data_IF_264791450431
#
_entry.id   IF_264791450431
#
_cell.length_a   1.000
_cell.length_b   1.000
_cell.length_c   1.000
_cell.angle_alpha   90.00
_cell.angle_beta   90.00
_cell.angle_gamma   90.00
#
_symmetry.space_group_name_H-M   'P 1'
#
loop_
_entity.id
_entity.type
_entity.pdbx_description
1 polymer ?
#
# COMPACT_ATOMS: atom_id res chain seq x y z
N UNK A 1 14.26 -26.98 23.24
CA UNK A 1 14.23 -27.22 22.18
C UNK A 1 13.32 -28.39 21.90
N UNK A 2 13.32 -29.65 22.34
CA UNK A 2 12.82 -30.83 22.42
C UNK A 2 11.25 -31.08 23.33
N UNK A 3 11.23 -30.22 24.00
CA UNK A 3 10.08 -30.19 24.31
C UNK A 3 8.96 -29.28 23.88
N UNK A 4 9.26 -28.15 23.16
CA UNK A 4 8.70 -27.38 22.14
C UNK A 4 8.26 -28.41 20.68
N UNK A 5 9.46 -28.91 20.24
CA UNK A 5 8.67 -30.00 19.20
C UNK A 5 7.91 -30.83 19.34
N UNK A 6 8.39 -31.31 20.66
CA UNK A 6 6.96 -32.72 21.28
C UNK A 6 5.33 -32.01 21.93
N UNK A 7 5.49 -30.78 21.96
CA UNK A 7 4.27 -29.96 22.26
C UNK A 7 3.78 -29.35 21.11
N UNK A 8 4.55 -29.11 19.69
CA UNK A 8 4.35 -28.87 18.41
C UNK A 8 3.67 -30.13 17.99
N UNK A 9 4.12 -31.34 17.62
CA UNK A 9 3.83 -32.25 16.79
C UNK A 9 2.87 -33.49 17.30
N UNK A 10 3.06 -33.92 18.90
CA UNK A 10 2.05 -34.57 19.17
C UNK A 10 1.12 -34.28 20.36
N UNK A 11 1.37 -32.88 20.68
CA UNK A 11 0.34 -32.88 21.72
C UNK A 11 -1.10 -32.16 21.02
N UNK A 12 -2.42 -32.97 21.45
CA UNK A 12 -3.88 -32.94 20.79
C UNK A 12 -4.12 -31.44 20.97
N UNK A 13 -4.07 -30.24 20.23
CA UNK A 13 -5.01 -28.91 20.29
C UNK A 13 -6.05 -29.29 20.07
N UNK A 14 -7.20 -28.72 20.42
CA UNK A 14 -8.52 -29.02 20.40
C UNK A 14 -8.88 -27.39 19.37
N UNK A 15 -9.52 -27.46 18.40
CA UNK A 15 -10.02 -25.99 18.38
C UNK A 15 -9.71 -24.65 18.57
N UNK A 16 -10.20 -25.05 19.89
CA UNK A 16 -9.60 -23.42 20.27
C UNK A 16 -8.14 -22.67 21.12
N UNK A 17 -7.49 -23.99 21.00
CA UNK A 17 -5.86 -23.63 21.52
C UNK A 17 -5.21 -24.01 20.37
N UNK A 18 -5.37 -24.25 19.09
CA UNK A 18 -4.77 -24.03 17.80
C UNK A 18 -3.64 -22.91 17.46
N UNK A 19 -4.37 -22.20 17.88
CA UNK A 19 -3.64 -20.57 18.06
C UNK A 19 -2.09 -20.69 18.90
N UNK A 20 -2.31 -21.52 19.86
CA UNK A 20 -1.00 -21.77 20.82
C UNK A 20 0.18 -22.57 19.72
N UNK A 21 -0.42 -23.82 19.16
CA UNK A 21 0.46 -24.37 18.48
C UNK A 21 1.11 -23.39 17.17
N UNK A 22 0.20 -22.68 16.65
CA UNK A 22 0.98 -21.65 15.50
C UNK A 22 1.87 -20.71 16.03
N UNK A 23 1.78 -19.92 17.38
CA UNK A 23 2.39 -19.54 18.32
C UNK A 23 4.09 -20.08 18.64
N UNK A 24 3.34 -21.22 19.24
CA UNK A 24 4.95 -22.43 19.90
C UNK A 24 5.88 -22.57 18.34
N UNK A 25 5.06 -22.94 16.77
CA UNK A 25 5.92 -22.95 15.94
C UNK A 25 6.88 -21.91 15.36
N UNK A 26 6.31 -20.73 15.75
CA UNK A 26 6.88 -19.53 15.68
C UNK A 26 8.04 -19.26 16.75
N UNK A 27 7.84 -18.92 17.85
CA UNK A 27 8.79 -19.55 18.73
C UNK A 27 10.04 -20.18 18.62
N UNK A 28 9.60 -21.78 18.38
CA UNK A 28 10.87 -22.35 17.92
C UNK A 28 11.62 -21.54 16.82
N UNK A 29 11.40 -21.17 16.02
CA UNK A 29 12.10 -20.46 15.32
C UNK A 29 13.08 -19.31 15.37
N UNK A 30 12.64 -19.15 16.66
CA UNK A 30 13.52 -17.68 17.40
C UNK A 30 14.87 -18.00 17.95
N UNK A 31 14.24 -19.63 18.79
CA UNK A 31 15.37 -20.22 19.84
C UNK A 31 16.79 -20.03 19.90
N UNK A 32 17.37 -20.58 18.68
CA UNK A 32 18.77 -20.87 18.85
C UNK A 32 18.85 -20.81 17.20
N UNK A 33 19.98 -21.10 16.43
CA UNK A 33 20.88 -21.38 14.95
C UNK A 33 20.36 -22.70 14.78
N UNK A 34 19.78 -23.65 15.69
CA UNK A 34 20.05 -25.26 15.51
C UNK A 34 19.40 -25.52 14.02
N UNK A 35 19.50 -26.44 13.47
CA UNK A 35 19.11 -27.12 11.78
C UNK A 35 17.55 -27.72 12.15
N UNK A 36 16.89 -26.60 12.05
CA UNK A 36 15.09 -27.16 12.47
C UNK A 36 14.48 -27.36 10.97
N UNK A 37 15.29 -27.66 9.59
CA UNK A 37 14.69 -27.84 8.59
C UNK A 37 14.24 -28.98 8.54
N UNK A 38 14.83 -30.37 9.02
CA UNK A 38 14.43 -31.67 8.87
C UNK A 38 12.79 -31.94 10.05
N UNK A 39 12.53 -31.02 11.43
CA UNK A 39 11.40 -30.95 11.80
C UNK A 39 10.67 -29.99 10.86
N UNK A 40 10.47 -29.19 10.68
CA UNK A 40 9.48 -28.48 9.88
C UNK A 40 9.18 -29.29 8.88
N UNK A 41 9.88 -30.00 7.91
CA UNK A 41 9.82 -30.69 7.11
C UNK A 41 8.68 -32.04 6.91
N UNK A 42 9.15 -32.71 8.67
CA UNK A 42 8.72 -33.80 8.84
C UNK A 42 6.98 -33.12 9.38
N UNK A 43 7.19 -32.56 10.10
CA UNK A 43 5.76 -31.86 11.04
C UNK A 43 5.09 -31.18 9.66
N UNK A 44 5.36 -30.53 8.50
CA UNK A 44 4.68 -29.76 7.92
C UNK A 44 3.94 -31.03 7.06
N UNK A 45 4.48 -31.91 6.65
CA UNK A 45 3.74 -32.94 5.81
C UNK A 45 3.13 -34.40 6.19
N UNK A 46 3.33 -34.08 7.82
CA UNK A 46 1.93 -34.94 8.67
C UNK A 46 0.89 -34.25 8.76
N UNK A 47 0.76 -32.71 8.56
CA UNK A 47 -0.12 -31.32 9.24
C UNK A 47 -1.32 -31.58 7.88
N UNK A 48 -1.25 -32.30 7.27
CA UNK A 48 -2.49 -32.00 6.03
C UNK A 48 -3.87 -31.22 6.70
N UNK A 49 -4.29 -31.72 7.61
CA UNK A 49 -5.88 -31.10 7.96
C UNK A 49 -5.80 -29.94 9.30
N UNK A 50 -4.16 -29.18 8.91
CA UNK A 50 -4.59 -28.27 9.65
C UNK A 50 -3.10 -27.36 8.72
N UNK A 51 -4.00 -26.48 8.11
CA UNK A 51 -3.24 -25.79 6.76
C UNK A 51 -3.01 -24.29 7.64
N UNK A 52 -3.37 -24.45 8.95
CA UNK A 52 -3.04 -23.21 9.80
C UNK A 52 -1.30 -22.99 10.30
N UNK A 53 -1.37 -24.51 10.65
CA UNK A 53 0.09 -24.83 11.26
C UNK A 53 0.85 -25.35 9.79
N UNK A 54 0.81 -25.71 8.92
CA UNK A 54 1.37 -25.95 7.07
C UNK A 54 1.87 -24.24 7.17
N UNK A 55 0.82 -23.31 7.01
CA UNK A 55 1.21 -21.40 6.44
C UNK A 55 2.34 -21.27 7.63
N UNK A 56 1.70 -21.75 8.53
CA UNK A 56 3.24 -21.21 9.82
C UNK A 56 4.35 -21.39 9.26
N UNK A 57 4.54 -23.18 8.87
CA UNK A 57 5.53 -23.79 8.75
C UNK A 57 6.43 -22.61 7.98
N UNK A 58 5.36 -22.55 6.08
CA UNK A 58 5.59 -22.00 5.07
C UNK A 58 6.61 -20.28 5.85
N UNK A 59 5.96 -19.54 6.71
CA UNK A 59 6.20 -18.64 7.13
C UNK A 59 7.13 -18.72 7.77
N UNK A 60 8.02 -19.19 8.83
CA UNK A 60 9.20 -19.74 9.41
C UNK A 60 10.19 -19.77 8.42
N UNK A 61 9.88 -20.80 7.84
CA UNK A 61 11.04 -20.70 6.25
C UNK A 61 11.60 -19.85 5.65
N UNK A 62 10.18 -19.51 4.76
CA UNK A 62 10.52 -17.64 4.42
C UNK A 62 11.44 -16.73 5.02
N UNK A 63 11.16 -16.87 6.71
CA UNK A 63 11.82 -15.88 7.41
C UNK A 63 13.78 -16.14 7.46
N UNK A 64 14.27 -16.78 7.02
CA UNK A 64 15.31 -17.43 6.77
C UNK A 64 16.00 -16.33 5.97
N UNK A 65 15.22 -16.27 4.66
CA UNK A 65 15.66 -15.13 3.83
C UNK A 65 17.09 -15.64 2.79
N UNK A 66 17.36 -16.83 2.67
CA UNK A 66 18.42 -17.51 2.07
C UNK A 66 18.18 -18.62 0.68
N UNK A 67 18.70 -18.49 -0.19
CA UNK A 67 18.00 -19.49 -1.31
C UNK A 67 17.64 -21.36 -0.53
N UNK A 68 18.53 -21.61 0.27
CA UNK A 68 17.75 -22.68 0.30
C UNK A 68 16.38 -22.78 1.38
N UNK A 69 16.07 -21.53 2.08
CA UNK A 69 14.77 -21.55 2.23
C UNK A 69 13.91 -21.20 1.23
N UNK A 70 14.56 -20.38 0.19
CA UNK A 70 13.65 -20.32 -0.64
C UNK A 70 13.41 -21.61 -1.56
N UNK A 71 14.21 -22.16 -1.57
CA UNK A 71 14.10 -24.08 -2.71
C UNK A 71 12.99 -24.64 -1.35
N UNK A 72 13.30 -24.78 -0.52
CA UNK A 72 12.84 -25.66 0.74
C UNK A 72 10.95 -25.08 0.56
N UNK A 73 11.00 -24.00 0.53
CA UNK A 73 9.46 -23.20 0.61
C UNK A 73 8.98 -24.06 -0.60
N UNK A 74 9.01 -23.60 -2.17
CA UNK A 74 8.89 -23.86 -3.18
C UNK A 74 8.64 -25.82 -3.29
N UNK A 75 9.78 -26.05 -2.80
CA UNK A 75 9.18 -27.67 -2.31
C UNK A 75 8.14 -28.42 -1.51
N UNK A 76 7.97 -27.51 -0.29
CA UNK A 76 6.77 -27.73 0.75
C UNK A 76 5.52 -27.48 -0.04
N UNK A 77 5.41 -26.46 -0.92
CA UNK A 77 4.28 -25.90 -1.69
C UNK A 77 3.85 -26.49 -2.74
N UNK A 78 4.90 -27.62 -2.99
CA UNK A 78 4.54 -28.46 -4.05
C UNK A 78 3.92 -30.11 -3.65
N UNK A 79 3.97 -30.21 -2.56
CA UNK A 79 3.82 -31.57 -2.00
C UNK A 79 2.63 -31.13 -1.24
N UNK A 80 2.28 -30.00 -0.80
CA UNK A 80 0.87 -29.56 -0.34
C UNK A 80 0.60 -28.37 0.06
N UNK A 81 -0.09 -27.54 -0.19
CA UNK A 81 -0.70 -26.04 -0.18
C UNK A 81 -1.28 -25.83 0.50
N UNK A 82 -1.26 -24.95 1.54
CA UNK A 82 -2.09 -24.36 2.67
C UNK A 82 -3.00 -24.01 1.98
N UNK A 83 -4.67 -24.40 2.86
CA UNK A 83 -5.56 -23.31 1.93
C UNK A 83 -6.07 -22.71 2.91
N UNK A 84 -6.58 -21.61 2.80
CA UNK A 84 -7.01 -20.60 4.25
C UNK A 84 -7.61 -19.68 3.55
N UNK A 85 -8.79 -19.34 4.70
CA UNK A 85 -9.98 -18.33 4.02
C UNK A 85 -9.12 -17.55 4.48
N UNK A 86 -7.93 -16.67 5.95
CA UNK A 86 -7.42 -15.77 6.14
C UNK A 86 -6.25 -15.63 4.51
N UNK A 87 -6.32 -15.10 4.14
CA UNK A 87 -5.57 -14.54 2.85
C UNK A 87 -4.69 -14.00 3.22
N UNK A 88 -4.45 -13.32 4.74
CA UNK A 88 -3.47 -12.48 5.58
C UNK A 88 -2.28 -13.30 5.82
N UNK A 89 -2.39 -14.71 5.74
CA UNK A 89 -1.88 -15.65 6.55
C UNK A 89 -0.67 -15.90 5.29
N UNK A 90 -1.64 -16.31 4.37
CA UNK A 90 -1.01 -16.60 2.60
C UNK A 90 0.24 -15.11 2.81
N UNK A 91 -0.53 -14.02 2.49
CA UNK A 91 0.80 -12.85 2.45
C UNK A 91 1.79 -13.01 3.38
N UNK A 92 1.45 -13.33 4.23
CA UNK A 92 3.14 -13.10 5.57
C UNK A 92 3.75 -13.75 4.70
N UNK A 93 3.35 -14.85 4.22
CA UNK A 93 4.55 -15.92 3.53
C UNK A 93 5.50 -15.23 2.79
N UNK A 94 4.80 -14.37 1.78
CA UNK A 94 5.59 -13.77 0.82
C UNK A 94 6.26 -12.37 1.07
N UNK A 95 5.84 -12.03 2.60
CA UNK A 95 6.46 -11.06 2.81
C UNK A 95 7.80 -10.65 3.01
N UNK A 96 9.04 -11.37 3.53
CA UNK A 96 10.26 -11.51 3.69
C UNK A 96 10.63 -11.26 1.57
N UNK A 97 10.68 -12.41 0.86
CA UNK A 97 10.70 -11.56 -0.03
C UNK A 97 10.17 -10.59 -1.20
N UNK A 98 9.22 -9.61 -0.69
CA UNK A 98 9.02 -8.44 -0.74
C UNK A 98 9.78 -7.06 -0.43
N UNK A 99 10.50 -7.62 0.96
CA UNK A 99 11.56 -6.72 1.32
C UNK A 99 12.81 -7.23 0.81
N UNK A 100 12.82 -8.23 0.24
CA UNK A 100 14.28 -8.67 -0.51
C UNK A 100 14.09 -9.01 -1.98
N UNK A 101 13.71 -8.36 -2.88
CA UNK A 101 13.13 -8.44 -3.76
C UNK A 101 14.53 -9.54 -4.59
N UNK A 102 16.15 -9.65 -4.55
CA UNK A 102 16.90 -10.49 -5.25
C UNK A 102 16.65 -11.80 -4.63
N UNK A 103 15.79 -11.93 -3.23
CA UNK A 103 15.86 -13.48 -3.28
C UNK A 103 14.47 -13.85 -3.63
N UNK A 104 13.36 -12.88 -3.73
CA UNK A 104 12.15 -12.69 -4.57
C UNK A 104 12.52 -13.82 -6.18
N UNK A 105 13.70 -13.53 -6.68
CA UNK A 105 13.72 -14.19 -8.06
C UNK A 105 13.89 -16.09 -8.29
N UNK A 106 14.51 -16.13 -6.97
CA UNK A 106 14.48 -17.73 -6.55
C UNK A 106 13.43 -18.52 -6.90
N UNK A 107 12.40 -17.97 -6.45
CA UNK A 107 11.08 -18.23 -6.50
C UNK A 107 10.41 -18.37 -7.72
N UNK A 108 10.57 -17.93 -8.92
CA UNK A 108 10.29 -17.47 -10.29
C UNK A 108 11.14 -18.95 -10.92
N UNK A 109 10.62 -19.11 -12.18
CA UNK A 109 9.25 -19.57 -12.64
C UNK A 109 8.17 -20.52 -11.78
N UNK A 110 9.00 -21.10 -10.95
CA UNK A 110 7.66 -22.31 -10.37
C UNK A 110 6.78 -21.68 -9.66
N UNK A 111 7.25 -20.63 -8.99
CA UNK A 111 5.89 -20.35 -8.06
C UNK A 111 4.95 -19.45 -9.04
N UNK A 112 4.86 -19.69 -10.15
CA UNK A 112 3.72 -19.39 -10.89
C UNK A 112 2.85 -20.26 -11.08
N UNK A 113 3.16 -21.58 -10.56
CA UNK A 113 1.89 -22.58 -11.19
C UNK A 113 1.25 -23.07 -10.09
N UNK A 114 1.66 -21.84 -9.02
CA UNK A 114 0.30 -21.94 -7.88
C UNK A 114 -0.03 -20.85 -8.12
N UNK A 115 -0.35 -19.63 -9.28
CA UNK A 115 -0.71 -19.12 -9.89
C UNK A 115 -2.24 -18.86 -10.09
N UNK A 116 -2.56 -19.89 -9.76
CA UNK A 116 -4.10 -20.81 -10.27
C UNK A 116 -5.12 -21.02 -9.40
N UNK A 117 -4.20 -20.73 -7.85
CA UNK A 117 -5.05 -21.09 -6.48
C UNK A 117 -5.38 -19.04 -6.16
N UNK A 118 -6.54 -19.52 -5.56
CA UNK A 118 -7.06 -17.72 -5.49
C UNK A 118 -6.40 -17.39 -4.56
N UNK A 119 -6.53 -17.22 -3.10
CA UNK A 119 -5.49 -17.30 -1.86
C UNK A 119 -3.88 -16.50 -2.53
N UNK A 120 -3.60 -17.52 -3.50
CA UNK A 120 -1.90 -17.27 -3.54
C UNK A 120 -1.78 -16.48 -5.19
N UNK A 121 -2.92 -15.98 -5.92
CA UNK A 121 -3.23 -15.31 -7.08
C UNK A 121 -2.14 -14.22 -7.05
N UNK A 122 -3.37 -13.63 -6.15
CA UNK A 122 -2.86 -11.65 -5.89
C UNK A 122 -1.84 -11.83 -5.01
N UNK A 123 -0.83 -12.23 -3.96
CA UNK A 123 0.67 -12.54 -3.88
C UNK A 123 1.64 -12.76 -4.94
N UNK A 124 1.62 -13.68 -5.64
CA UNK A 124 2.24 -14.24 -6.45
C UNK A 124 2.77 -13.43 -7.73
N UNK A 125 1.53 -12.50 -8.29
CA UNK A 125 1.37 -11.62 -9.40
C UNK A 125 2.17 -10.10 -8.62
N UNK A 126 1.85 -10.23 -7.70
CA UNK A 126 2.26 -8.41 -6.91
C UNK A 126 3.62 -8.70 -6.76
N UNK A 127 4.20 -9.43 -6.43
CA UNK A 127 5.86 -10.24 -6.05
C UNK A 127 6.40 -10.20 -7.52
N UNK A 128 5.38 -10.93 -8.57
CA UNK A 128 6.10 -10.70 -10.34
C UNK A 128 6.35 -9.38 -10.55
N UNK A 129 5.13 -8.68 -10.80
CA UNK A 129 5.39 -7.13 -11.27
C UNK A 129 6.29 -6.26 -10.51
N UNK A 130 6.28 -6.65 -9.33
CA UNK A 130 7.86 -5.93 -8.10
C UNK A 130 8.72 -5.83 -8.93
N UNK A 131 8.98 -7.47 -9.52
CA UNK A 131 10.24 -7.83 -9.84
C UNK A 131 10.88 -7.68 -11.33
N UNK A 132 9.32 -7.69 -11.94
CA UNK A 132 9.52 -6.95 -13.34
C UNK A 132 9.97 -5.42 -13.35
N UNK A 133 8.96 -4.95 -12.80
CA UNK A 133 9.35 -3.40 -12.75
C UNK A 133 10.84 -2.99 -11.92
N UNK A 134 11.43 -3.60 -11.66
CA UNK A 134 12.64 -3.11 -10.95
C UNK A 134 13.75 -4.19 -12.12
N UNK A 135 13.34 -4.53 -13.11
CA UNK A 135 14.07 -5.58 -13.99
C UNK A 135 14.72 -7.18 -13.64
N UNK A 136 14.44 -7.10 -12.55
CA UNK A 136 14.93 -8.38 -11.84
C UNK A 136 14.77 -9.73 -12.87
N UNK A 137 13.37 -9.68 -13.48
CA UNK A 137 12.92 -11.09 -13.68
C UNK A 137 12.27 -10.38 -15.30
N UNK A 138 12.90 -11.43 -16.00
CA UNK A 138 12.43 -11.20 -17.57
C UNK A 138 11.35 -11.44 -18.11
N UNK A 139 10.85 -10.61 -18.98
CA UNK A 139 9.07 -11.02 -19.39
C UNK A 139 9.58 -12.22 -20.37
N UNK A 140 10.49 -13.32 -20.75
CA UNK A 140 10.84 -14.25 -21.31
C UNK A 140 10.29 -15.34 -19.96
N UNK A 141 10.45 -15.68 -18.18
CA UNK A 141 10.15 -16.48 -17.49
C UNK A 141 8.98 -16.60 -17.19
N UNK A 142 7.97 -15.69 -17.77
CA UNK A 142 6.65 -15.75 -17.38
C UNK A 142 6.04 -15.80 -18.53
N UNK A 143 6.08 -15.84 -19.49
CA UNK A 143 5.44 -16.07 -21.29
C UNK A 143 4.65 -16.22 -20.72
N UNK A 144 4.55 -18.27 -20.57
CA UNK A 144 3.92 -19.27 -20.70
C UNK A 144 2.56 -18.42 -20.14
N UNK A 145 2.06 -18.02 -19.05
CA UNK A 145 1.68 -17.10 -18.55
C UNK A 145 0.45 -16.06 -18.97
N UNK A 146 1.31 -15.60 -19.91
CA UNK A 146 0.69 -13.96 -20.89
C UNK A 146 -0.89 -14.17 -20.51
N UNK A 147 -1.28 -15.53 -21.26
CA UNK A 147 -2.40 -15.46 -21.57
C UNK A 147 -3.42 -15.58 -20.56
N UNK A 148 -3.41 -16.23 -19.00
CA UNK A 148 -3.94 -16.52 -18.40
C UNK A 148 -3.90 -15.12 -17.21
N UNK A 149 -2.78 -14.37 -17.15
CA UNK A 149 -2.92 -12.89 -17.08
C UNK A 149 -3.25 -12.06 -18.06
N UNK A 150 -3.51 -12.28 -18.94
CA UNK A 150 -4.45 -11.27 -20.04
C UNK A 150 -6.10 -11.58 -19.97
N UNK A 151 -6.32 -12.95 -19.35
CA UNK A 151 -8.03 -13.20 -19.15
C UNK A 151 -8.17 -12.47 -18.25
N UNK A 152 -7.30 -12.55 -17.04
CA UNK A 152 -7.82 -12.01 -15.50
C UNK A 152 -7.54 -10.56 -15.62
N UNK A 153 -6.71 -9.63 -16.09
CA UNK A 153 -6.41 -8.49 -16.59
C UNK A 153 -7.83 -8.12 -17.26
N UNK A 154 -8.50 -8.78 -17.94
CA UNK A 154 -9.42 -8.30 -18.53
C UNK A 154 -10.91 -8.64 -18.19
N UNK A 155 -10.92 -9.45 -16.83
CA UNK A 155 -11.54 -9.38 -15.98
C UNK A 155 -12.02 -8.30 -15.38
N UNK A 156 -10.60 -7.66 -14.55
CA UNK A 156 -10.37 -6.66 -13.58
C UNK A 156 -10.62 -5.81 -14.26
N UNK A 157 -10.94 -5.49 -15.71
CA UNK A 157 -10.98 -4.53 -16.36
C UNK A 157 -12.31 -3.92 -16.44
N UNK A 158 -13.15 -5.09 -16.98
CA UNK A 158 -14.23 -4.87 -16.76
C UNK A 158 -15.16 -4.45 -15.86
N UNK A 159 -14.48 -5.35 -14.16
CA UNK A 159 -14.56 -4.85 -13.35
C UNK A 159 -14.78 -3.28 -12.82
N UNK A 160 -13.31 -2.57 -13.31
CA UNK A 160 -12.88 -1.03 -13.44
C UNK A 160 -14.10 -0.28 -13.85
N UNK A 161 -14.34 -0.69 -15.32
CA UNK A 161 -15.29 0.34 -16.30
C UNK A 161 -16.52 0.14 -15.28
N UNK A 162 -17.17 -1.03 -14.44
CA UNK A 162 -18.43 -1.37 -13.93
C UNK A 162 -18.78 -0.38 -12.62
N UNK A 163 -17.29 -0.08 -12.26
CA UNK A 163 -17.26 0.78 -10.98
C UNK A 163 -17.12 2.23 -11.35
N UNK A 164 -16.91 2.37 -12.38
CA UNK A 164 -16.57 4.27 -13.06
C UNK A 164 -17.98 4.26 -13.69
N UNK A 165 -18.82 3.35 -13.74
CA UNK A 165 -19.82 3.72 -13.97
C UNK A 165 -20.82 4.32 -12.71
N UNK A 166 -20.89 3.62 -12.07
CA UNK A 166 -21.43 3.32 -10.39
C UNK A 166 -21.20 4.86 -9.79
N UNK A 167 -19.96 5.44 -10.13
CA UNK A 167 -19.10 6.49 -9.03
C UNK A 167 -19.94 7.55 -9.26
N UNK A 168 -21.01 7.46 -9.90
CA UNK A 168 -21.79 8.78 -9.80
C UNK A 168 -22.99 9.02 -8.74
N UNK A 169 -23.21 8.20 -7.92
CA UNK A 169 -24.45 8.35 -6.99
C UNK A 169 -23.95 7.86 -5.49
N UNK A 170 -22.83 7.19 -4.96
CA UNK A 170 -22.62 7.07 -3.64
C UNK A 170 -21.02 7.14 -3.21
N UNK A 171 -21.18 8.15 -1.94
CA UNK A 171 -19.59 7.88 -1.25
C UNK A 171 -19.60 6.75 -0.84
N UNK A 172 -19.63 5.95 -0.87
CA UNK A 172 -19.54 4.01 -0.45
C UNK A 172 -17.81 4.04 -0.31
N UNK A 173 -17.36 4.23 0.96
CA UNK A 173 -15.82 4.20 1.21
C UNK A 173 -15.78 2.90 0.44
N UNK A 174 -14.32 2.86 -0.50
CA UNK A 174 -14.10 2.11 -0.96
C UNK A 174 -13.30 0.95 -0.05
N UNK A 175 -14.10 0.16 -0.32
CA UNK A 175 -13.96 -1.16 0.24
C UNK A 175 -12.66 -1.74 0.13
N UNK A 176 -12.11 -2.23 1.38
CA UNK A 176 -10.61 -2.88 1.62
C UNK A 176 -10.89 -4.00 -0.08
N UNK A 177 -11.84 -4.50 -0.11
CA UNK A 177 -12.26 -5.29 -1.21
C UNK A 177 -11.62 -4.48 -2.47
N UNK A 178 -12.41 -3.32 -2.91
CA UNK A 178 -12.30 -2.38 -3.86
C UNK A 178 -10.63 -2.11 -4.34
N UNK A 179 -10.18 -1.90 -3.04
CA UNK A 179 -8.22 -1.43 -3.28
C UNK A 179 -7.55 -2.29 -3.82
N UNK A 180 -7.75 -3.30 -3.29
CA UNK A 180 -7.19 -5.26 -3.54
C UNK A 180 -6.98 -5.26 -5.43
N UNK A 181 -8.57 -4.96 -5.07
CA UNK A 181 -8.95 -5.07 -7.07
C UNK A 181 -8.30 -3.99 -7.69
N UNK A 182 -7.77 -2.99 -7.44
CA UNK A 182 -7.54 -2.14 -8.72
C UNK A 182 -5.96 -2.44 -8.63
N UNK A 183 -5.08 -2.39 -7.25
CA UNK A 183 -3.95 -2.81 -7.26
C UNK A 183 -3.51 -3.85 -7.89
N UNK A 184 -4.24 -5.04 -7.89
CA UNK A 184 -3.82 -6.08 -9.02
C UNK A 184 -4.33 -6.12 -9.95
N UNK A 185 -5.09 -5.39 -10.82
CA UNK A 185 -5.27 -4.22 -12.06
C UNK A 185 -3.39 -3.90 -12.13
N UNK A 186 -3.52 -3.11 -11.35
CA UNK A 186 -1.97 -2.79 -12.02
C UNK A 186 -0.93 -3.42 -12.12
N UNK A 187 -0.95 -4.40 -11.26
CA UNK A 187 0.06 -5.65 -11.55
C UNK A 187 0.57 -6.29 -12.83
N UNK A 188 -1.47 -6.36 -12.88
CA UNK A 188 -1.32 -6.94 -14.51
C UNK A 188 -1.11 -6.24 -15.72
N UNK A 189 -1.10 -4.91 -15.38
CA UNK A 189 -0.92 -3.93 -16.71
C UNK A 189 0.59 -4.14 -16.63
N UNK A 190 1.16 -3.08 -15.38
CA UNK A 190 2.71 -3.52 -15.34
C UNK A 190 3.34 -5.05 -16.46
N UNK A 191 2.95 -6.20 -16.05
CA UNK A 191 3.02 -7.40 -16.41
C UNK A 191 3.04 -7.78 -17.67
N UNK A 192 1.87 -7.25 -18.37
CA UNK A 192 1.61 -7.21 -20.06
C UNK A 192 2.16 -6.52 -20.43
N UNK A 193 2.80 -5.03 -19.89
CA UNK A 193 3.31 -3.69 -21.10
C UNK A 193 4.48 -4.32 -22.01
N UNK A 194 5.21 -5.09 -21.56
CA UNK A 194 6.19 -5.89 -22.66
C UNK A 194 5.71 -6.77 -23.55
N UNK A 195 4.21 -7.35 -23.63
CA UNK A 195 3.81 -7.73 -24.42
C UNK A 195 2.86 -6.71 -25.33
N UNK A 196 3.06 -5.30 -25.18
CA UNK A 196 1.88 -4.37 -25.82
C UNK A 196 1.72 -4.53 -27.05
N UNK A 197 2.71 -5.07 -28.31
CA UNK A 197 2.67 -5.16 -29.46
C UNK A 197 2.03 -6.60 -29.44
N UNK A 198 1.85 -7.22 -29.24
CA UNK A 198 0.66 -8.08 -29.59
C UNK A 198 -0.47 -8.20 -29.61
N UNK A 199 -1.80 -8.33 -30.77
CA UNK A 199 -2.74 -7.44 -30.90
C UNK A 199 -3.65 -8.14 -29.64
N UNK A 200 -3.87 -9.23 -29.06
CA UNK A 200 -4.63 -9.34 -28.21
C UNK A 200 -4.29 -8.27 -26.73
N UNK A 201 -2.98 -7.94 -26.27
CA UNK A 201 -2.74 -7.41 -25.43
C UNK A 201 -2.77 -5.42 -25.89
N UNK A 202 -2.35 -5.02 -27.32
CA UNK A 202 -2.72 -4.06 -27.60
C UNK A 202 -4.54 -3.79 -27.05
N UNK A 203 -4.88 -4.48 -28.20
CA UNK A 203 -6.40 -4.11 -27.50
C UNK A 203 -7.21 -3.88 -25.98
N UNK A 204 -6.31 -5.01 -25.15
CA UNK A 204 -6.27 -4.67 -23.61
C UNK A 204 -6.12 -3.42 -23.33
N UNK A 205 -4.86 -2.47 -24.18
CA UNK A 205 -4.52 -0.91 -23.28
C UNK A 205 -5.39 0.25 -23.86
N UNK A 206 -5.64 -0.53 -25.23
CA UNK A 206 -6.57 0.04 -26.23
C UNK A 206 -7.91 0.69 -25.23
N UNK A 207 -8.51 -0.38 -24.66
CA UNK A 207 -9.83 -0.33 -23.65
C UNK A 207 -9.10 0.63 -22.48
N UNK A 208 -8.03 0.01 -22.40
CA UNK A 208 -7.04 0.41 -20.68
C UNK A 208 -7.20 2.21 -20.49
N UNK A 209 -7.09 2.54 -21.54
CA UNK A 209 -7.08 4.33 -22.17
C UNK A 209 -7.99 4.90 -21.54
N UNK A 210 -9.28 4.59 -21.33
CA UNK A 210 -10.82 4.70 -21.66
C UNK A 210 -10.89 4.75 -19.63
N UNK A 211 -10.40 4.02 -19.25
CA UNK A 211 -10.62 4.23 -17.20
C UNK A 211 -10.09 5.07 -16.59
N UNK A 212 -11.23 5.67 -16.21
CA UNK A 212 -10.89 7.03 -15.10
C UNK A 212 -10.48 7.25 -13.60
N UNK A 213 -10.29 5.64 -13.14
CA UNK A 213 -9.39 5.43 -12.00
C UNK A 213 -7.94 5.86 -12.03
N UNK A 214 -7.57 6.80 -11.06
CA UNK A 214 -6.32 7.47 -11.19
C UNK A 214 -5.19 6.73 -10.98
N UNK A 215 -5.12 5.53 -10.20
CA UNK A 215 -4.07 4.18 -9.66
C UNK A 215 -3.81 3.78 -11.12
N UNK A 216 -4.65 3.57 -12.25
CA UNK A 216 -4.57 2.66 -13.15
C UNK A 216 -3.90 3.51 -14.18
N UNK A 217 -4.30 4.84 -14.50
CA UNK A 217 -4.20 6.06 -15.34
C UNK A 217 -2.58 6.19 -14.72
N UNK A 218 -2.45 6.52 -13.72
CA UNK A 218 -0.70 6.85 -13.74
C UNK A 218 0.06 6.00 -13.40
N UNK A 219 -0.50 4.34 -13.50
CA UNK A 219 0.34 3.13 -13.80
C UNK A 219 0.25 3.29 -15.11
N UNK A 220 -0.41 3.76 -16.20
CA UNK A 220 -0.21 3.37 -17.58
C UNK A 220 1.23 4.63 -17.89
N UNK A 221 0.65 5.86 -17.73
CA UNK A 221 1.40 6.79 -17.58
C UNK A 221 3.00 6.92 -17.28
N UNK A 222 3.18 6.40 -16.08
CA UNK A 222 4.31 5.36 -15.80
C UNK A 222 5.42 4.46 -16.55
N UNK A 223 4.45 3.94 -16.90
CA UNK A 223 5.12 2.90 -17.66
C UNK A 223 5.35 3.19 -19.42
N UNK A 224 4.19 4.33 -20.13
CA UNK A 224 4.53 4.93 -20.97
C UNK A 224 5.98 5.65 -20.73
N UNK A 225 6.16 6.39 -19.64
CA UNK A 225 8.00 7.33 -19.49
C UNK A 225 8.59 6.20 -18.96
N UNK A 226 8.71 5.08 -18.48
CA UNK A 226 10.14 4.06 -18.68
C UNK A 226 10.29 3.52 -19.53
N UNK A 227 9.56 3.55 -20.79
CA UNK A 227 9.69 3.22 -22.05
C UNK A 227 9.67 4.11 -22.96
N UNK A 228 10.27 5.58 -22.77
CA UNK A 228 10.51 6.85 -23.68
C UNK A 228 9.63 6.76 -24.45
N UNK A 229 8.01 6.47 -24.23
CA UNK A 229 7.31 6.97 -25.07
C UNK A 229 6.51 8.28 -24.86
N UNK A 230 6.48 8.87 -25.72
CA UNK A 230 6.34 10.66 -25.84
C UNK A 230 4.63 10.39 -25.08
N UNK A 231 4.52 10.94 -24.30
CA UNK A 231 3.34 11.47 -23.14
C UNK A 231 2.53 13.20 -23.51
N UNK A 232 1.23 12.68 -24.27
CA UNK A 232 0.80 14.34 -24.17
C UNK A 232 1.09 14.70 -22.94
N UNK A 233 1.97 16.41 -23.05
CA UNK A 233 1.86 17.57 -22.21
C UNK A 233 0.17 17.99 -21.38
N UNK A 234 -0.91 17.49 -22.36
CA UNK A 234 -2.20 17.98 -21.69
C UNK A 234 -2.48 16.33 -20.88
N UNK A 235 -2.19 15.61 -20.97
CA UNK A 235 -2.54 14.03 -20.21
C UNK A 235 -1.34 14.15 -18.92
N UNK A 236 -0.43 15.02 -18.52
CA UNK A 236 0.37 15.23 -17.96
C UNK A 236 -0.05 16.04 -16.88
N UNK A 237 -0.37 17.39 -17.40
CA UNK A 237 -1.09 18.24 -16.94
C UNK A 237 -2.22 18.04 -15.73
N UNK A 238 -3.29 17.06 -16.87
CA UNK A 238 -4.40 16.86 -16.26
C UNK A 238 -4.05 15.56 -14.94
N UNK A 239 -3.72 14.86 -14.97
CA UNK A 239 -3.23 14.27 -13.70
C UNK A 239 -2.60 14.43 -13.05
N UNK A 240 -1.43 15.62 -13.03
CA UNK A 240 -1.14 16.88 -11.99
C UNK A 240 -1.94 17.56 -11.39
N UNK A 241 -3.02 17.93 -12.40
CA UNK A 241 -3.47 19.14 -11.96
C UNK A 241 -4.56 18.61 -10.84
N UNK A 242 -5.25 17.00 -10.75
CA UNK A 242 -6.16 15.93 -10.47
C UNK A 242 -5.61 15.65 -9.00
N UNK A 243 -5.93 16.05 -7.28
CA UNK A 243 -5.57 16.19 -6.69
C UNK A 243 -5.51 14.57 -6.49
N UNK A 244 -6.26 13.70 -6.78
CA UNK A 244 -6.39 12.30 -6.30
C UNK A 244 -5.73 11.92 -7.31
N UNK A 245 -5.16 11.96 -8.61
CA UNK A 245 -3.93 11.48 -9.33
C UNK A 245 -2.01 12.51 -8.91
N UNK A 246 -2.40 13.46 -8.46
CA UNK A 246 -1.54 14.26 -8.38
C UNK A 246 0.08 13.41 -7.73
N UNK A 247 -0.69 13.28 -6.30
CA UNK A 247 0.28 12.23 -5.70
C UNK A 247 1.06 11.16 -6.09
N UNK A 248 0.36 10.26 -6.55
CA UNK A 248 0.40 8.87 -7.40
C UNK A 248 1.04 8.96 -8.37
N UNK A 249 1.23 9.88 -9.61
CA UNK A 249 1.82 10.38 -10.39
C UNK A 249 2.99 11.10 -10.03
N UNK A 250 3.10 11.95 -8.95
CA UNK A 250 4.85 12.38 -8.68
C UNK A 250 5.35 11.14 -8.07
N UNK A 251 4.68 10.10 -7.30
CA UNK A 251 5.48 8.99 -6.54
C UNK A 251 6.01 8.03 -7.38
N UNK A 252 4.99 7.92 -8.69
CA UNK A 252 5.70 6.81 -9.88
C UNK A 252 6.59 7.37 -10.21
N UNK A 253 6.68 8.40 -10.79
CA UNK A 253 8.05 9.48 -11.55
C UNK A 253 9.22 9.37 -10.97
N UNK A 254 8.74 10.12 -9.28
CA UNK A 254 9.95 9.40 -8.56
C UNK A 254 10.74 8.45 -8.58
N UNK A 255 9.93 7.34 -8.77
CA UNK A 255 10.51 5.80 -8.69
C UNK A 255 11.20 5.56 -9.76
N UNK A 256 10.28 6.44 -10.82
CA UNK A 256 11.09 5.51 -12.19
C UNK A 256 12.17 6.76 -12.62
N UNK A 257 12.74 7.68 -11.71
CA UNK A 257 13.59 8.70 -12.51
C UNK A 257 13.37 9.85 -13.04
N UNK A 258 11.84 9.67 -13.45
CA UNK A 258 11.29 10.28 -14.53
C UNK A 258 11.03 11.90 -14.03
N UNK A 259 10.78 12.61 -12.98
CA UNK A 259 10.67 13.78 -12.32
C UNK A 259 10.52 14.94 -13.26
N UNK A 260 11.43 14.60 -14.07
CA UNK A 260 11.52 15.99 -15.40
C UNK A 260 10.56 15.98 -16.32
N UNK A 261 9.28 14.83 -16.57
CA UNK A 261 8.24 15.04 -17.15
C UNK A 261 7.18 15.96 -16.12
N UNK A 262 7.23 15.33 -14.49
CA UNK A 262 5.74 15.95 -13.82
C UNK A 262 5.74 17.41 -14.05
N UNK A 263 4.63 18.08 -14.54
CA UNK A 263 4.49 19.49 -14.61
C UNK A 263 4.69 20.41 -13.86
N UNK A 264 6.21 21.35 -14.32
CA UNK A 264 6.62 22.16 -13.09
C UNK A 264 5.56 22.88 -12.26
N UNK A 265 4.29 23.71 -12.50
CA UNK A 265 3.36 24.26 -12.12
C UNK A 265 2.98 23.57 -10.78
N UNK A 266 3.01 22.45 -10.58
CA UNK A 266 2.36 21.12 -9.38
C UNK A 266 3.34 20.75 -9.18
N UNK A 267 4.52 21.21 -9.25
CA UNK A 267 6.34 19.81 -8.71
C UNK A 267 6.47 21.09 -7.45
N UNK A 268 5.86 21.62 -6.41
CA UNK A 268 5.85 21.95 -5.07
C UNK A 268 5.50 20.96 -3.91
N UNK A 269 5.52 21.61 -3.21
CA UNK A 269 5.65 21.03 -1.79
C UNK A 269 3.91 21.44 -1.20
N UNK A 270 3.61 22.62 -1.55
CA UNK A 270 2.19 22.92 -1.05
C UNK A 270 1.12 22.28 -2.15
N UNK A 271 1.89 21.65 -3.56
CA UNK A 271 0.62 21.40 -4.33
C UNK A 271 0.49 19.67 -3.87
N UNK A 272 1.85 19.12 -3.33
CA UNK A 272 2.01 18.02 -3.00
C UNK A 272 1.02 17.43 -1.53
N UNK A 273 1.21 18.58 -0.60
CA UNK A 273 0.66 18.57 0.79
C UNK A 273 -1.00 18.71 0.39
N UNK A 274 -1.60 19.39 -0.28
CA UNK A 274 -3.14 19.10 -1.14
C UNK A 274 -3.57 17.80 -1.24
N UNK A 275 -2.71 16.96 -1.89
CA UNK A 275 -3.24 15.80 -2.67
C UNK A 275 -2.86 15.18 -0.95
N UNK A 276 -1.71 14.87 0.24
CA UNK A 276 -1.61 14.49 1.05
C UNK A 276 -2.75 13.84 1.88
N UNK A 277 -3.29 15.17 2.21
CA UNK A 277 -4.83 15.27 2.70
C UNK A 277 -5.63 13.85 2.03
N UNK A 278 -5.84 13.55 1.43
CA UNK A 278 -6.56 12.42 1.04
C UNK A 278 -5.85 10.97 0.72
N UNK A 279 -4.49 11.35 1.00
CA UNK A 279 -4.09 9.24 0.98
C UNK A 279 -4.59 8.23 2.19
N UNK A 280 -4.92 7.25 1.98
CA UNK A 280 -5.24 6.60 3.04
C UNK A 280 -7.06 6.90 3.11
N UNK A 281 -7.24 7.93 2.72
CA UNK A 281 -8.94 8.33 3.09
C UNK A 281 -9.74 8.01 1.83
N UNK A 282 -10.76 8.75 1.90
CA UNK A 282 -11.67 9.31 0.84
C UNK A 282 -11.03 9.52 0.16
N UNK A 283 -11.34 9.40 -1.27
CA UNK A 283 -10.95 10.39 -2.78
C UNK A 283 -11.47 11.70 -2.72
N UNK A 284 -10.65 12.32 -2.96
CA UNK A 284 -11.26 13.65 -3.03
C UNK A 284 -12.69 13.81 -4.45
N UNK A 285 -13.72 14.46 -3.56
CA UNK A 285 -14.67 14.31 -5.05
C UNK A 285 -15.32 16.34 -4.95
N UNK A 286 -15.85 16.42 -5.71
CA UNK A 286 -16.04 18.00 -6.21
C UNK A 286 -17.18 18.43 -5.14
N UNK A 287 -17.63 17.82 -4.60
CA UNK A 287 -18.68 18.41 -3.62
C UNK A 287 -17.48 18.57 -1.87
N UNK A 288 -16.35 18.24 -1.87
CA UNK A 288 -15.49 18.70 -1.06
C UNK A 288 -14.83 20.14 -1.54
N UNK A 289 -14.34 20.83 0.09
CA UNK A 289 -13.63 21.93 -0.45
C UNK A 289 -12.23 22.06 0.12
N UNK A 290 -11.08 22.04 -0.40
CA UNK A 290 -9.79 22.06 0.27
C UNK A 290 -9.12 23.14 -0.31
N UNK A 291 -8.65 24.33 0.59
CA UNK A 291 -7.74 25.74 0.27
C UNK A 291 -6.56 25.94 1.14
N UNK A 292 -5.39 26.27 0.26
CA UNK A 292 -4.52 26.45 1.09
C UNK A 292 -4.37 27.76 1.88
N UNK A 293 -4.02 27.80 3.20
CA UNK A 293 -4.15 28.91 3.91
C UNK A 293 -2.88 29.90 3.95
N UNK A 294 -1.99 28.78 3.99
CA UNK A 294 -0.43 29.78 4.22
C UNK A 294 0.43 28.39 4.45
N UNK A 295 1.86 29.36 4.46
CA UNK A 295 2.72 28.68 5.00
C UNK A 295 3.40 29.65 6.42
N UNK A 296 4.04 28.96 7.40
CA UNK A 296 4.99 28.97 8.37
C UNK A 296 6.56 28.54 8.20
N UNK A 297 7.48 28.94 8.60
CA UNK A 297 9.05 28.58 9.19
C UNK A 297 8.88 27.95 10.48
N UNK A 298 9.37 26.74 11.03
CA UNK A 298 8.87 26.01 12.10
C UNK A 298 10.45 25.65 12.06
N UNK A 299 10.32 25.65 13.60
CA UNK A 299 11.58 25.08 14.64
C UNK A 299 11.13 23.75 15.28
N UNK A 300 11.89 22.71 15.39
CA UNK A 300 11.66 21.81 16.49
C UNK A 300 12.78 20.73 16.80
N UNK A 301 13.18 20.33 17.96
CA UNK A 301 14.50 19.67 18.37
C UNK A 301 15.45 20.50 17.42
N UNK A 302 15.81 21.04 16.98
CA UNK A 302 16.54 21.97 16.48
C UNK A 302 16.77 21.56 14.72
N UNK A 303 15.68 21.22 14.29
CA UNK A 303 15.21 21.41 12.85
C UNK A 303 15.09 22.01 12.53
N UNK A 304 15.38 22.78 11.26
CA UNK A 304 14.25 23.83 10.43
C UNK A 304 13.67 23.01 9.48
N UNK A 305 11.88 23.49 9.55
CA UNK A 305 10.84 23.00 9.01
C UNK A 305 10.33 24.10 8.20
N UNK A 306 9.28 23.76 7.54
CA UNK A 306 8.26 24.30 6.87
C UNK A 306 6.81 23.61 7.59
N UNK A 307 5.76 24.58 8.04
CA UNK A 307 4.54 24.37 7.84
C UNK A 307 3.42 24.70 6.88
N UNK A 308 2.31 24.08 6.09
CA UNK A 308 1.63 24.29 5.15
C UNK A 308 0.05 23.96 5.54
N UNK A 309 -0.62 25.09 5.69
CA UNK A 309 -1.55 24.63 6.23
C UNK A 309 -2.73 24.92 5.05
N UNK A 310 -4.10 24.22 5.50
CA UNK A 310 -4.75 23.76 4.79
C UNK A 310 -6.46 24.00 5.77
N UNK A 311 -7.10 24.30 4.84
CA UNK A 311 -8.97 24.12 4.94
C UNK A 311 -9.21 23.12 4.08
N UNK A 312 -9.65 22.08 5.02
CA UNK A 312 -10.56 21.14 4.40
C UNK A 312 -11.88 21.05 4.91
N UNK A 313 -12.54 20.87 4.12
CA UNK A 313 -14.47 20.79 4.32
C UNK A 313 -14.81 19.12 3.27
N UNK A 314 -15.19 18.51 4.36
CA UNK A 314 -16.00 17.38 3.58
C UNK A 314 -17.97 17.42 3.55
N UNK A 315 -18.36 17.27 2.55
CA UNK A 315 -19.87 17.67 2.55
C UNK A 315 -20.58 16.20 3.08
N UNK A 316 -19.96 15.09 3.31
CA UNK A 316 -21.05 14.13 4.51
C UNK A 316 -21.03 14.33 5.24
N UNK A 317 -20.47 15.64 6.34
CA UNK A 317 -20.42 15.51 7.50
C UNK A 317 -21.80 16.51 7.69
N UNK A 318 -22.37 16.29 9.02
CA UNK A 318 -23.62 17.66 9.02
C UNK A 318 -23.45 18.60 9.68
N UNK A 319 -21.53 18.69 9.78
CA UNK A 319 -20.90 19.87 10.29
C UNK A 319 -20.54 20.97 8.76
N UNK A 320 -21.25 21.59 8.75
CA UNK A 320 -20.49 22.77 7.72
C UNK A 320 -19.39 23.43 8.03
N UNK A 321 -18.40 23.31 9.00
CA UNK A 321 -16.93 24.26 9.17
C UNK A 321 -15.49 23.44 8.73
N UNK A 322 -15.08 23.96 8.23
CA UNK A 322 -13.86 23.75 7.61
C UNK A 322 -12.69 22.89 9.03
N UNK A 323 -11.97 22.36 8.80
CA UNK A 323 -10.88 22.26 9.34
C UNK A 323 -9.67 22.24 8.90
N UNK A 324 -8.94 22.80 10.02
CA UNK A 324 -7.38 23.33 10.11
C UNK A 324 -6.69 22.12 9.70
N UNK A 325 -5.88 21.63 9.06
CA UNK A 325 -4.57 20.93 8.71
C UNK A 325 -3.47 21.69 8.47
N UNK A 326 -2.89 20.72 9.12
CA UNK A 326 -1.34 21.29 9.27
C UNK A 326 -0.03 20.39 9.27
N UNK A 327 0.43 20.34 7.60
CA UNK A 327 1.39 18.92 7.26
C UNK A 327 2.88 20.20 7.29
N UNK A 328 3.92 19.36 8.03
CA UNK A 328 5.16 19.72 8.62
C UNK A 328 6.34 18.87 7.62
N UNK A 329 6.75 19.62 7.30
CA UNK A 329 8.50 19.07 6.72
C UNK A 329 9.54 19.54 6.77
N UNK A 330 10.42 18.43 6.85
CA UNK A 330 11.71 19.12 7.17
C UNK A 330 12.34 19.48 5.81
N UNK A 331 13.19 20.90 6.00
CA UNK A 331 14.11 21.95 4.86
C UNK A 331 14.98 20.88 4.76
N UNK A 332 15.52 21.08 3.29
CA UNK A 332 16.61 20.95 2.80
C UNK A 332 16.96 19.03 2.29
N UNK A 333 15.33 18.74 2.56
CA UNK A 333 15.42 17.24 2.00
C UNK A 333 14.55 16.83 0.77
N UNK A 334 14.16 17.99 -0.60
CA UNK A 334 13.70 18.07 -1.35
C UNK A 334 12.04 17.80 -1.02
N UNK A 335 11.33 17.76 -2.12
CA UNK A 335 10.34 17.15 -2.10
C UNK A 335 9.81 16.16 -1.63
N UNK A 336 8.64 16.03 -0.35
CA UNK A 336 8.55 14.70 0.60
C UNK A 336 7.13 14.47 0.53
N UNK A 337 6.70 12.81 0.11
CA UNK A 337 5.47 12.67 0.21
C UNK A 337 5.11 11.83 1.42
N UNK A 338 5.82 12.36 2.30
CA UNK A 338 5.43 11.71 4.10
C UNK A 338 5.84 13.16 4.58
N UNK A 339 4.60 13.61 5.12
CA UNK A 339 4.94 14.52 6.70
C UNK A 339 5.90 14.36 7.83
N UNK A 340 6.94 15.02 8.06
CA UNK A 340 7.61 14.81 9.74
C UNK A 340 6.22 14.87 10.68
N UNK A 341 5.64 15.97 10.20
CA UNK A 341 4.09 15.18 11.28
C UNK A 341 2.86 16.31 10.39
N UNK A 342 1.57 15.20 10.79
CA UNK A 342 0.20 16.16 9.86
C UNK A 342 -0.76 15.69 11.39
N UNK A 343 -1.12 16.93 11.88
CA UNK A 343 -2.54 16.81 12.79
C UNK A 343 -4.06 16.17 12.13
N UNK A 344 -4.75 15.48 12.95
CA UNK A 344 -6.03 15.14 12.56
C UNK A 344 -6.98 15.99 11.50
N UNK A 345 -7.16 17.42 11.75
CA UNK A 345 -7.75 17.94 11.10
C UNK A 345 -8.08 19.18 12.40
N UNK A 346 -8.35 20.71 12.90
CA UNK A 346 -8.89 21.42 13.94
C UNK A 346 -9.59 21.43 13.43
N UNK A 347 -11.38 21.42 13.86
CA UNK A 347 -12.35 22.47 13.78
C UNK A 347 -11.85 23.58 13.96
N UNK A 348 -12.84 24.69 12.82
CA UNK A 348 -12.58 26.18 12.79
C UNK A 348 -14.14 26.84 13.46
N UNK A 349 -14.13 27.00 14.41
CA UNK A 349 -15.22 27.44 15.21
C UNK A 349 -15.85 28.76 14.45
N UNK A 350 -16.77 28.88 14.63
CA UNK A 350 -17.70 30.46 14.01
C UNK A 350 -17.19 31.55 14.37
N UNK A 351 -16.15 31.53 15.60
CA UNK A 351 -15.67 32.56 16.42
C UNK A 351 -14.19 33.16 16.08
N UNK A 352 -13.84 32.00 15.26
CA UNK A 352 -12.41 31.89 15.00
C UNK A 352 -12.15 32.49 13.70
N UNK A 353 -10.79 33.23 13.93
CA UNK A 353 -9.52 33.33 12.68
C UNK A 353 -9.15 32.34 12.41
N UNK A 354 -8.41 32.26 10.65
CA UNK A 354 -8.01 31.67 10.39
C UNK A 354 -6.34 31.79 10.72
N UNK A 355 -6.06 32.90 11.32
CA UNK A 355 -4.73 33.31 11.79
C UNK A 355 -4.93 32.62 13.71
N UNK A 356 -6.15 32.71 14.27
CA UNK A 356 -6.04 32.33 15.44
C UNK A 356 -5.78 30.71 15.75
N UNK A 357 -6.79 29.45 14.28
CA UNK A 357 -6.53 28.27 13.87
C UNK A 357 -5.10 27.91 13.76
N UNK A 358 -4.56 29.04 12.82
CA UNK A 358 -2.84 28.45 12.18
C UNK A 358 -2.09 28.50 13.52
N UNK A 359 -2.28 29.18 14.91
CA UNK A 359 -1.51 29.53 15.94
C UNK A 359 -1.67 28.28 16.63
N UNK A 360 -3.17 27.74 16.93
CA UNK A 360 -3.36 26.70 17.64
C UNK A 360 -2.81 24.94 17.25
N UNK A 361 -2.98 24.54 15.81
CA UNK A 361 -2.58 23.67 15.32
C UNK A 361 -1.09 23.63 15.25
N UNK A 362 -0.18 25.00 15.08
CA UNK A 362 0.88 25.16 15.34
C UNK A 362 1.21 24.77 16.57
N UNK A 363 1.08 25.42 17.55
CA UNK A 363 1.06 24.91 19.28
C UNK A 363 0.67 23.22 19.02
N UNK A 364 -0.15 22.90 18.65
CA UNK A 364 -0.34 21.64 18.67
C UNK A 364 1.01 20.52 18.49
N UNK A 365 1.47 21.28 17.20
CA UNK A 365 2.62 20.66 16.75
C UNK A 365 4.27 20.44 17.77
N UNK A 366 3.88 21.64 18.27
CA UNK A 366 5.31 22.42 19.26
C UNK A 366 5.45 21.15 20.29
N UNK A 367 3.67 20.65 20.93
CA UNK A 367 3.38 19.93 22.31
C UNK A 367 3.47 18.44 21.63
N UNK A 368 3.76 18.04 20.47
CA UNK A 368 3.65 16.71 20.23
C UNK A 368 4.16 15.31 20.79
N UNK A 369 4.91 16.09 21.77
CA UNK A 369 5.90 15.51 22.69
C UNK A 369 5.99 15.50 24.02
N UNK A 370 5.22 15.93 24.54
CA UNK A 370 4.35 16.74 25.92
C UNK A 370 3.13 16.10 26.44
N UNK A 371 3.32 14.98 26.90
CA UNK A 371 2.63 14.06 27.17
C UNK A 371 0.99 14.52 28.02
N UNK A 372 1.37 15.91 29.13
CA UNK A 372 0.21 16.60 29.29
C UNK A 372 0.11 18.19 28.96
N UNK A 373 0.24 18.50 27.72
CA UNK A 373 0.40 19.93 27.45
C UNK A 373 -0.74 19.92 26.56
N UNK A 374 -2.07 20.96 26.33
CA UNK A 374 -3.41 21.30 25.88
C UNK A 374 -3.01 22.66 24.94
N UNK A 375 -3.22 22.40 24.20
CA UNK A 375 -3.37 23.64 22.98
C UNK A 375 -4.05 24.82 23.35
N UNK A 376 -3.49 25.81 24.18
CA UNK A 376 -4.48 27.34 24.84
C UNK A 376 -5.65 27.39 23.87
N UNK A 377 -7.05 27.65 24.17
CA UNK A 377 -7.98 27.77 22.94
C UNK A 377 -8.65 28.59 24.67
N UNK A 378 -8.85 30.06 24.32
CA UNK A 378 -9.73 30.92 25.57
C UNK A 378 -11.20 30.44 25.22
N UNK A 379 -11.68 30.18 24.17
CA UNK A 379 -12.90 29.69 23.52
C UNK A 379 -13.35 28.54 23.14
N UNK A 380 -12.52 27.91 23.52
CA UNK A 380 -12.92 26.07 22.73
C UNK A 380 -13.84 25.50 23.93
N UNK A 381 -15.14 25.37 23.15
CA UNK A 381 -15.83 24.23 23.83
C UNK A 381 -14.83 22.70 24.04
N UNK A 382 -15.00 23.02 25.56
CA UNK A 382 -14.40 21.70 26.14
C UNK A 382 -15.31 20.78 26.46
N UNK A 383 -15.41 19.95 25.30
CA UNK A 383 -16.24 18.34 24.81
C UNK A 383 -15.96 18.11 26.55
N UNK A 384 -16.99 18.33 27.53
CA UNK A 384 -15.98 17.78 28.84
C UNK A 384 -16.12 15.94 29.41
N UNK A 385 -15.22 15.79 29.34
CA UNK A 385 -14.58 14.42 30.02
C UNK A 385 -13.33 14.22 30.28
N UNK A 386 -12.66 14.91 31.30
CA UNK A 386 -11.62 14.50 32.19
C UNK A 386 -11.11 15.39 32.95
N UNK A 387 -10.67 15.34 34.34
CA UNK A 387 -11.34 16.00 35.49
C UNK A 387 -9.78 16.54 35.50
N UNK A 388 -9.78 18.01 36.26
CA UNK A 388 -8.45 18.86 36.70
C UNK A 388 -8.36 18.05 38.44
N UNK A 389 -7.37 17.13 38.33
CA UNK A 389 -6.51 17.41 39.84
C UNK A 389 -4.84 16.77 39.46
#
# INVERSE_FOLDING_TARGET
>A
MDSLKHYISEFDFDKDTRNIQTHLIQELAQLDDSPLTAFYTDFYTKSYNNSSAQAKVLQVIAQKRDKASAKLLLELMETDLPLLSNTLEINLIFRPYRDSLPLANELFPKLLDFSNISEYKAPIFSLLAKLQARGIIKPKVYKKFKTQILNDAKIKLKRQFAKDLQSTSSRRHTSRYNRANTQVLEHYVTLLYPFKKEREVQNFYALLEQVRNPEIRTTYVALLAENGIQIENKELTELAADINSRLLLFTKFRKGNHLNLFPEKFRSQKWLSEALLYQGGAPFSTKDSVTFVGEKELAYNGKKLTGYYFKKRNTDDYDQNFNMHLLVFENGKGLQTKPYYENEGMRIEDTDTDATVIDYVTEEFLLKNRQRAQVYRPNGYGGGYGFHH
#
